data_IF_590660157605
#
_entry.id   IF_590660157605
#
_cell.length_a   1.000
_cell.length_b   1.000
_cell.length_c   1.000
_cell.angle_alpha   90.00
_cell.angle_beta   90.00
_cell.angle_gamma   90.00
#
_symmetry.space_group_name_H-M   'P 1'
#
loop_
_entity.id
_entity.type
_entity.pdbx_description
1 polymer ?
#
# COMPACT_ATOMS: atom_id res chain seq x y z
N UNK A 1 -44.74 -11.17 1.87
CA UNK A 1 -44.01 -11.53 2.25
C UNK A 1 -42.89 -10.36 1.09
N UNK A 2 -42.74 -9.30 1.76
CA UNK A 2 -41.73 -8.95 0.74
C UNK A 2 -40.60 -9.58 0.81
N UNK A 3 -39.90 -9.75 -0.10
CA UNK A 3 -38.34 -10.20 -0.27
C UNK A 3 -37.80 -9.27 -0.47
N UNK A 4 -36.95 -8.89 0.58
CA UNK A 4 -36.08 -7.44 0.23
C UNK A 4 -34.99 -8.27 -0.19
N UNK A 5 -34.86 -7.77 -1.32
CA UNK A 5 -33.72 -7.74 -2.27
C UNK A 5 -32.83 -6.60 -1.68
N UNK A 6 -31.60 -6.78 -0.70
CA UNK A 6 -30.97 -6.29 -0.55
C UNK A 6 -29.82 -6.93 -2.03
N UNK A 7 -29.73 -5.43 -2.91
CA UNK A 7 -29.14 -4.61 -3.60
C UNK A 7 -27.49 -5.42 -2.93
N UNK A 8 -26.73 -6.25 -3.06
CA UNK A 8 -25.31 -5.70 -3.09
C UNK A 8 -24.73 -5.41 -4.01
N UNK A 9 -24.69 -3.97 -3.38
CA UNK A 9 -23.66 -3.12 -4.62
C UNK A 9 -22.60 -3.53 -4.25
N UNK A 10 -21.74 -4.47 -5.54
CA UNK A 10 -20.61 -5.14 -5.79
C UNK A 10 -19.50 -3.41 -5.59
N UNK A 11 -19.26 -2.83 -4.67
CA UNK A 11 -17.95 -2.14 -4.69
C UNK A 11 -17.18 -2.97 -5.05
N UNK A 12 -17.31 -2.43 -6.57
CA UNK A 12 -16.01 -2.64 -7.10
C UNK A 12 -14.84 -2.02 -6.90
N UNK A 13 -14.17 -2.45 -5.14
CA UNK A 13 -13.10 -1.62 -5.09
C UNK A 13 -12.11 -2.37 -5.46
N UNK A 14 -11.57 -1.15 -6.60
CA UNK A 14 -10.10 -1.29 -7.13
C UNK A 14 -9.01 -1.67 -6.50
N UNK A 15 -8.71 -3.35 -6.96
CA UNK A 15 -7.61 -3.66 -6.16
C UNK A 15 -6.37 -3.91 -6.77
N UNK A 16 -5.25 -2.71 -6.16
CA UNK A 16 -4.25 -2.63 -6.40
C UNK A 16 -3.24 -3.61 -6.33
N UNK A 17 -2.38 -4.24 -6.94
CA UNK A 17 -1.10 -5.24 -7.47
C UNK A 17 0.08 -4.60 -6.53
N UNK A 18 0.33 -5.11 -5.43
CA UNK A 18 1.73 -4.47 -4.59
C UNK A 18 2.52 -5.32 -4.55
N UNK A 19 2.59 -6.41 -4.55
CA UNK A 19 3.56 -7.61 -5.08
C UNK A 19 2.83 -9.05 -5.67
N UNK A 20 3.96 -8.92 -6.21
CA UNK A 20 3.81 -10.68 -7.85
C UNK A 20 5.11 -11.17 -6.92
N UNK A 21 4.90 -12.83 -6.86
CA UNK A 21 5.91 -13.29 -6.79
C UNK A 21 5.44 -15.01 -7.72
N UNK A 22 6.23 -15.70 -8.49
CA UNK A 22 5.94 -16.34 -9.04
C UNK A 22 6.92 -17.93 -8.24
N UNK A 23 6.37 -19.39 -7.95
CA UNK A 23 7.52 -20.40 -6.55
C UNK A 23 8.18 -20.80 -7.91
N UNK A 24 9.23 -20.49 -8.06
CA UNK A 24 9.97 -21.69 -8.57
C UNK A 24 9.49 -22.89 -8.33
N UNK A 25 10.02 -23.77 -8.99
CA UNK A 25 10.12 -25.77 -9.38
C UNK A 25 11.20 -26.10 -8.36
N UNK A 26 12.09 -25.05 -8.05
CA UNK A 26 12.62 -26.15 -6.80
C UNK A 26 12.57 -25.78 -5.33
N UNK A 27 11.44 -24.42 -5.28
CA UNK A 27 11.52 -23.97 -3.62
C UNK A 27 10.55 -25.40 -3.21
N UNK A 28 10.97 -25.79 -1.99
CA UNK A 28 10.27 -25.93 -1.00
C UNK A 28 9.12 -25.99 -0.75
N UNK A 29 8.21 -27.02 -0.33
CA UNK A 29 7.11 -26.68 0.56
C UNK A 29 7.19 -25.96 1.58
N UNK A 30 6.80 -24.29 1.74
CA UNK A 30 7.01 -23.51 2.71
C UNK A 30 5.65 -22.85 3.08
N UNK A 31 5.52 -22.74 4.45
CA UNK A 31 4.07 -21.93 4.75
C UNK A 31 4.46 -20.25 3.87
N UNK A 32 2.92 -19.85 3.62
CA UNK A 32 3.41 -18.57 2.67
C UNK A 32 3.34 -17.26 4.04
N UNK A 33 3.26 -17.36 4.98
CA UNK A 33 3.75 -16.22 5.75
C UNK A 33 5.53 -16.53 6.00
N UNK A 34 6.21 -17.46 6.48
CA UNK A 34 6.99 -17.86 6.09
C UNK A 34 7.73 -16.87 4.80
N UNK A 35 7.40 -17.66 3.62
CA UNK A 35 7.75 -17.36 2.49
C UNK A 35 7.56 -15.53 2.06
N UNK A 36 6.66 -14.82 3.09
CA UNK A 36 6.00 -13.53 2.54
C UNK A 36 7.54 -12.68 3.27
N UNK A 37 8.02 -13.03 4.64
CA UNK A 37 8.41 -12.75 5.46
C UNK A 37 10.13 -12.67 5.05
N UNK A 38 10.44 -13.61 4.74
CA UNK A 38 11.55 -13.77 3.82
C UNK A 38 11.92 -12.52 2.59
N UNK A 39 10.78 -12.40 1.62
CA UNK A 39 10.71 -11.87 0.69
C UNK A 39 10.27 -10.34 0.62
N UNK A 40 9.63 -10.20 1.37
CA UNK A 40 8.82 -8.85 1.55
C UNK A 40 9.50 -7.87 3.30
N UNK A 41 10.41 -6.80 2.65
CA UNK A 41 11.02 -5.76 3.85
C UNK A 41 10.40 -5.41 4.41
N UNK A 42 10.42 -5.17 6.45
CA UNK A 42 9.49 -4.79 7.17
C UNK A 42 8.42 -5.49 7.05
N UNK A 43 7.72 -6.84 6.30
CA UNK A 43 6.92 -7.65 6.93
C UNK A 43 6.84 -8.13 8.15
N UNK A 44 6.26 -8.33 9.07
CA UNK A 44 5.69 -8.92 10.08
C UNK A 44 4.69 -10.38 10.03
N UNK A 45 4.83 -11.30 10.56
CA UNK A 45 4.08 -12.47 10.80
C UNK A 45 2.54 -11.88 11.23
N UNK A 46 2.47 -10.55 12.26
CA UNK A 46 1.15 -10.08 12.52
C UNK A 46 0.55 -9.26 11.08
N UNK A 47 1.61 -8.56 10.27
CA UNK A 47 0.76 -8.09 9.26
C UNK A 47 0.57 -8.93 8.31
N UNK A 48 1.12 -9.88 7.68
CA UNK A 48 1.11 -10.53 7.19
C UNK A 48 -0.42 -11.62 7.13
N UNK A 49 -0.12 -12.17 8.24
CA UNK A 49 -1.74 -13.12 8.96
C UNK A 49 -3.23 -12.12 8.81
N UNK A 50 -2.90 -10.48 8.98
CA UNK A 50 -4.38 -9.95 9.05
C UNK A 50 -4.26 -9.56 7.54
N UNK A 51 -3.18 -9.75 6.79
CA UNK A 51 -3.28 -9.56 5.28
C UNK A 51 -4.17 -10.57 4.64
N UNK A 52 -3.58 -11.89 4.82
CA UNK A 52 -4.48 -13.02 4.78
C UNK A 52 -5.74 -13.57 5.10
N UNK A 53 -6.27 -12.85 6.46
CA UNK A 53 -7.85 -12.56 6.92
C UNK A 53 -8.49 -11.84 6.01
N UNK A 54 -7.92 -10.73 5.96
CA UNK A 54 -8.76 -9.46 5.28
C UNK A 54 -8.88 -10.00 3.49
N UNK A 55 -8.06 -11.26 2.75
CA UNK A 55 -8.19 -11.59 1.64
C UNK A 55 -7.27 -11.25 0.77
N UNK A 56 -6.67 -10.08 1.61
CA UNK A 56 -5.40 -9.56 0.30
C UNK A 56 -4.31 -10.26 -0.45
N UNK A 57 -4.09 -11.74 0.41
CA UNK A 57 -3.27 -12.71 0.10
C UNK A 57 -3.75 -13.40 -1.22
N UNK A 58 -3.46 -13.80 -2.01
CA UNK A 58 -4.21 -14.95 -2.65
C UNK A 58 -2.81 -15.57 -3.95
N UNK A 59 -2.95 -16.58 -4.11
CA UNK A 59 -2.38 -17.63 -5.28
C UNK A 59 -3.43 -18.30 -5.86
N UNK A 60 -2.69 -18.32 -7.19
CA UNK A 60 -3.33 -18.64 -8.24
C UNK A 60 -4.80 -18.00 -8.35
N UNK A 61 -4.89 -16.78 -8.13
CA UNK A 61 -6.31 -16.05 -8.19
C UNK A 61 -7.25 -16.53 -6.60
N UNK A 62 -6.92 -17.33 -6.05
CA UNK A 62 -7.80 -17.79 -4.86
C UNK A 62 -6.93 -16.94 -3.51
N UNK A 63 -7.80 -16.47 -2.65
CA UNK A 63 -7.77 -16.45 -1.12
C UNK A 63 -7.32 -17.55 -0.79
N UNK A 64 -6.22 -17.32 0.12
CA UNK A 64 -5.62 -18.71 1.31
C UNK A 64 -5.29 -17.82 2.84
N UNK A 65 -5.07 -18.80 3.30
CA UNK A 65 -4.91 -18.61 4.44
C UNK A 65 -3.28 -18.51 4.88
N UNK A 66 -3.29 -17.76 5.93
CA UNK A 66 -1.77 -17.57 6.33
C UNK A 66 -0.70 -18.80 6.51
N UNK A 67 -1.53 -20.15 7.24
CA UNK A 67 -0.81 -21.60 6.72
C UNK A 67 -1.05 -22.02 5.73
N UNK A 68 -1.26 -21.39 4.57
CA UNK A 68 -1.34 -22.60 3.15
C UNK A 68 0.40 -22.48 2.95
N UNK A 69 0.64 -23.85 2.55
CA UNK A 69 1.94 -24.47 1.80
C UNK A 69 1.70 -24.09 0.51
N UNK A 70 2.95 -22.96 -0.32
CA UNK A 70 3.44 -22.63 -1.54
C UNK A 70 3.89 -23.95 -2.37
N UNK A 71 3.44 -24.65 -3.02
CA UNK A 71 3.97 -25.31 -3.86
C UNK A 71 4.41 -24.69 -4.94
N UNK A 72 4.64 -25.89 -6.29
CA UNK A 72 5.85 -24.92 -7.47
C UNK A 72 4.75 -24.85 -8.33
N UNK A 73 5.25 -23.46 -9.20
CA UNK A 73 4.16 -22.56 -10.04
C UNK A 73 3.20 -21.95 -9.44
N UNK A 74 3.23 -21.68 -8.09
CA UNK A 74 2.03 -21.28 -7.70
C UNK A 74 2.73 -19.45 -7.89
N UNK A 75 1.64 -18.94 -8.20
CA UNK A 75 1.55 -17.37 -8.30
C UNK A 75 0.88 -16.50 -6.92
N UNK A 76 2.03 -16.17 -6.46
CA UNK A 76 1.03 -15.28 -5.19
C UNK A 76 1.70 -13.88 -5.58
N UNK A 77 -0.09 -12.98 -5.20
CA UNK A 77 -0.50 -11.48 -5.20
C UNK A 77 -0.65 -11.33 -4.17
N UNK A 78 -0.39 -10.05 -4.24
CA UNK A 78 -0.78 -8.75 -2.87
C UNK A 78 -1.77 -8.05 -3.45
N UNK A 79 -2.73 -7.97 -3.16
CA UNK A 79 -3.60 -6.79 -3.36
C UNK A 79 -4.22 -5.82 -1.95
N UNK A 80 -4.15 -4.47 -2.42
CA UNK A 80 -4.87 -3.93 -1.39
C UNK A 80 -5.59 -2.66 -2.41
N UNK A 81 -7.12 -2.58 -1.38
CA UNK A 81 -7.84 -0.94 -1.83
C UNK A 81 -7.06 0.33 -1.97
N UNK A 82 -5.76 0.26 -1.33
CA UNK A 82 -5.13 1.52 -1.38
C UNK A 82 -3.87 1.10 -3.19
N UNK A 83 -3.81 2.65 -3.49
CA UNK A 83 -2.32 2.40 -4.07
C UNK A 83 -0.85 1.90 -4.09
N UNK A 84 -0.31 1.43 -4.18
CA UNK A 84 1.15 1.16 -3.87
C UNK A 84 2.00 2.64 -3.62
N UNK A 85 2.93 2.74 -2.60
CA UNK A 85 3.34 3.41 -1.66
C UNK A 85 4.00 4.53 -3.15
N UNK A 86 4.34 4.24 -3.88
CA UNK A 86 5.19 5.06 -4.80
C UNK A 86 4.18 5.78 -5.55
N UNK A 87 2.76 5.80 -5.63
CA UNK A 87 1.82 6.45 -6.40
C UNK A 87 1.00 7.65 -5.23
N UNK A 88 1.42 7.87 -3.78
CA UNK A 88 1.17 8.53 -2.87
C UNK A 88 1.40 9.68 -3.13
N UNK A 89 2.43 10.23 -3.35
CA UNK A 89 3.19 11.15 -3.78
C UNK A 89 2.48 11.97 -5.02
N UNK A 90 1.22 12.37 -4.99
CA UNK A 90 0.81 13.10 -6.06
C UNK A 90 1.00 14.12 -5.86
N UNK A 91 1.99 15.25 -7.19
CA UNK A 91 2.11 16.30 -7.19
C UNK A 91 0.80 17.39 -6.52
N UNK A 92 0.53 18.23 -5.90
CA UNK A 92 -0.57 18.91 -5.77
C UNK A 92 -0.09 20.74 -6.09
N UNK A 93 -0.82 21.36 -6.71
CA UNK A 93 -0.47 22.23 -6.80
C UNK A 93 -0.93 23.16 -5.73
N UNK A 94 -0.03 23.62 -4.77
CA UNK A 94 -0.36 24.13 -3.38
C UNK A 94 0.41 25.97 -3.70
N UNK A 95 -0.78 26.36 -3.32
CA UNK A 95 -0.32 27.94 -3.00
C UNK A 95 0.47 28.13 -1.97
N UNK A 96 2.04 28.59 -1.94
CA UNK A 96 3.15 29.06 -1.36
C UNK A 96 3.45 30.41 -1.15
N UNK A 97 3.49 30.40 0.40
CA UNK A 97 3.86 32.36 0.10
C UNK A 97 5.27 32.18 0.54
N UNK A 98 5.83 32.84 -0.66
CA UNK A 98 7.62 32.69 -1.07
C UNK A 98 7.71 34.14 -0.18
N UNK A 99 8.73 34.20 0.52
CA UNK A 99 9.42 35.29 0.97
C UNK A 99 10.47 35.94 -0.05
N UNK A 100 11.25 35.03 -0.41
CA UNK A 100 12.60 35.20 -1.14
C UNK A 100 12.63 33.96 -2.11
N UNK A 101 13.32 34.04 -3.68
CA UNK A 101 13.83 33.09 -4.45
C UNK A 101 14.62 33.86 -4.99
N UNK A 102 16.08 32.90 -4.93
CA UNK A 102 17.05 32.89 -6.44
C UNK A 102 17.43 31.42 -7.12
N UNK A 103 18.08 31.89 -7.81
CA UNK A 103 18.89 30.01 -8.72
C UNK A 103 19.31 29.37 -7.30
N UNK A 104 19.45 29.21 -6.24
CA UNK A 104 20.04 28.46 -5.97
C UNK A 104 19.20 28.07 -4.04
N UNK A 105 18.28 28.89 -3.28
CA UNK A 105 17.70 28.67 -2.54
C UNK A 105 15.71 29.42 -2.59
N UNK A 106 14.61 28.60 -2.14
CA UNK A 106 13.56 29.37 -1.90
C UNK A 106 13.42 29.41 -0.78
N UNK A 107 12.78 30.48 0.22
CA UNK A 107 12.58 30.64 1.45
C UNK A 107 10.76 30.66 1.41
N UNK A 108 10.18 29.68 2.22
CA UNK A 108 8.82 30.15 1.93
C UNK A 108 8.20 29.78 3.49
N UNK A 109 7.48 30.80 3.80
CA UNK A 109 6.65 31.10 5.01
C UNK A 109 5.51 30.20 5.38
N UNK A 110 6.16 28.39 5.92
CA UNK A 110 5.00 27.78 5.43
C UNK A 110 4.12 27.96 6.23
N UNK A 111 2.61 27.85 6.47
CA UNK A 111 1.44 28.01 7.04
C UNK A 111 1.26 26.81 8.29
N UNK A 112 1.00 27.30 9.23
CA UNK A 112 0.64 26.28 10.27
C UNK A 112 -0.24 25.11 9.78
N UNK A 113 0.17 23.59 9.93
CA UNK A 113 -0.81 22.53 9.64
C UNK A 113 0.06 21.99 8.54
N UNK A 114 0.44 22.50 7.88
CA UNK A 114 1.14 22.23 6.36
C UNK A 114 1.91 21.41 7.01
N UNK A 115 2.14 20.17 6.53
CA UNK A 115 3.49 18.58 6.43
C UNK A 115 4.29 18.83 5.60
N UNK A 116 5.49 19.01 5.53
CA UNK A 116 6.67 18.47 5.00
C UNK A 116 7.02 17.30 4.93
N UNK A 117 6.72 16.55 5.23
CA UNK A 117 7.13 15.16 4.60
C UNK A 117 5.73 13.97 4.99
N UNK A 118 5.60 12.95 4.41
CA UNK A 118 4.41 11.99 4.51
C UNK A 118 4.52 11.81 5.71
N UNK A 119 4.02 10.62 6.70
CA UNK A 119 3.65 10.23 8.16
C UNK A 119 2.68 9.47 7.99
N UNK A 120 2.91 8.56 9.12
CA UNK A 120 1.06 7.49 9.45
C UNK A 120 0.82 8.49 9.67
N UNK A 121 -0.98 8.29 9.29
CA UNK A 121 -2.14 8.80 9.55
C UNK A 121 -2.01 10.33 8.58
N UNK A 122 -1.68 10.46 7.93
CA UNK A 122 -1.23 11.59 7.21
C UNK A 122 -2.31 11.46 5.89
N UNK A 123 -3.10 12.16 5.74
CA UNK A 123 -3.47 12.69 3.83
C UNK A 123 -2.10 13.06 3.00
N UNK A 124 -2.74 12.99 1.71
CA UNK A 124 -1.85 13.97 0.63
C UNK A 124 -1.86 14.90 0.76
N UNK A 125 -3.47 15.24 1.57
CA UNK A 125 -3.77 16.75 1.01
C UNK A 125 -3.07 17.73 1.88
N UNK A 126 -2.47 16.86 3.23
CA UNK A 126 -1.47 17.71 4.25
C UNK A 126 -0.19 18.05 3.75
N UNK A 127 0.76 17.35 2.39
CA UNK A 127 1.94 17.04 2.22
C UNK A 127 1.93 18.58 1.24
N UNK A 128 2.54 19.13 1.65
CA UNK A 128 3.52 20.31 0.85
C UNK A 128 4.39 20.13 0.16
N UNK A 129 5.24 21.35 -0.90
CA UNK A 129 6.08 21.18 -1.74
C UNK A 129 7.41 21.03 -0.53
N UNK A 130 9.22 20.31 -0.75
CA UNK A 130 9.75 20.11 -0.06
C UNK A 130 10.51 21.77 0.69
N UNK A 131 9.72 22.21 1.99
CA UNK A 131 10.72 23.22 2.47
C UNK A 131 11.60 22.22 3.71
N UNK A 132 12.58 22.50 3.56
CA UNK A 132 13.96 22.60 4.17
C UNK A 132 13.45 22.76 5.66
N UNK A 133 13.90 21.97 6.84
CA UNK A 133 14.05 22.18 8.04
C UNK A 133 14.76 23.18 8.46
N UNK A 134 14.39 24.28 8.87
CA UNK A 134 15.21 25.47 9.94
C UNK A 134 16.06 24.83 11.17
#
# INVERSE_FOLDING_TARGET
MEKNNLKEEDFDQELHEHFAFKIDSGQEPLRIDKFLMSRIENATRNKIQKAAKEGSIRVNDKIVKSSYKVKKNDEIKILFTHPPYENLLTPEKIELDVVYEDDYIVIVNKKSGMVVHPGHGLSLIHISEPTRPL
#
